data_IF_439700807908
#
_entry.id   IF_439700807908
#
_cell.length_a   1.000
_cell.length_b   1.000
_cell.length_c   1.000
_cell.angle_alpha   90.00
_cell.angle_beta   90.00
_cell.angle_gamma   90.00
#
_symmetry.space_group_name_H-M   'P 1'
#
loop_
_entity.id
_entity.type
_entity.pdbx_description
1 polymer ?
#
# COMPACT_ATOMS: atom_id res chain seq x y z
N UNK A 1 11.08 -17.12 4.08
CA UNK A 1 11.45 -16.61 4.88
C UNK A 1 10.48 -15.07 5.47
N UNK A 2 9.32 -15.21 4.28
CA UNK A 2 8.20 -13.86 4.40
C UNK A 2 7.06 -14.02 5.49
N UNK A 3 7.19 -15.10 6.13
CA UNK A 3 6.20 -15.73 7.10
C UNK A 3 6.81 -14.94 8.75
N UNK A 4 7.91 -14.60 8.81
CA UNK A 4 8.60 -14.20 10.17
C UNK A 4 7.00 -12.98 10.66
N UNK A 5 6.99 -13.47 12.21
CA UNK A 5 5.63 -12.67 12.78
C UNK A 5 6.57 -11.11 12.97
N UNK A 6 7.61 -10.77 12.92
CA UNK A 6 8.04 -9.36 12.62
C UNK A 6 7.98 -8.73 11.00
N UNK A 7 8.10 -8.99 9.97
CA UNK A 7 7.75 -9.31 8.71
C UNK A 7 6.21 -8.83 8.71
N UNK A 8 5.93 -9.40 8.95
CA UNK A 8 4.05 -9.15 8.79
C UNK A 8 3.75 -7.98 9.91
N UNK A 9 3.65 -7.94 10.52
CA UNK A 9 3.91 -6.61 12.13
C UNK A 9 3.87 -5.32 11.46
N UNK A 10 5.61 -5.13 10.73
CA UNK A 10 5.99 -4.61 10.03
C UNK A 10 4.97 -3.82 8.73
N UNK A 11 4.89 -4.78 7.87
CA UNK A 11 3.96 -4.39 6.90
C UNK A 11 2.86 -3.67 6.94
N UNK A 12 1.85 -4.73 8.13
CA UNK A 12 0.68 -4.13 8.50
C UNK A 12 0.57 -2.68 9.20
N UNK A 13 1.67 -2.41 9.78
CA UNK A 13 2.11 -1.15 10.00
C UNK A 13 2.33 -0.28 8.79
N UNK A 14 2.78 -0.59 7.89
CA UNK A 14 3.34 0.37 6.75
C UNK A 14 1.92 0.14 5.98
N UNK A 15 1.02 -0.97 5.88
CA UNK A 15 0.14 -0.24 5.08
C UNK A 15 -1.46 0.67 5.79
N UNK A 16 -1.56 0.71 6.92
CA UNK A 16 -2.21 1.37 7.85
C UNK A 16 -1.88 3.09 7.70
N UNK A 17 -0.18 3.25 7.52
CA UNK A 17 0.69 4.04 7.61
C UNK A 17 0.61 4.80 6.15
N UNK A 18 0.18 3.85 4.80
CA UNK A 18 -0.21 3.92 3.58
C UNK A 18 -1.43 4.63 3.92
N UNK A 19 -2.67 3.96 4.07
CA UNK A 19 -4.25 4.48 4.24
C UNK A 19 -4.27 5.52 5.20
N UNK A 20 -3.14 5.92 6.26
CA UNK A 20 -3.45 7.37 6.46
C UNK A 20 -2.98 8.57 5.67
N UNK A 21 -1.67 8.37 4.74
CA UNK A 21 -1.16 9.11 3.93
C UNK A 21 -2.11 9.72 3.09
N UNK A 22 -2.77 8.32 2.63
CA UNK A 22 -4.17 8.54 1.30
C UNK A 22 -4.99 9.48 2.12
N UNK A 23 -5.48 8.94 3.16
CA UNK A 23 -6.75 10.55 3.93
C UNK A 23 -6.09 11.55 4.36
N UNK A 24 -4.94 11.77 4.73
CA UNK A 24 -4.21 13.44 4.50
C UNK A 24 -4.22 13.95 3.49
N UNK A 25 -3.77 13.19 2.58
CA UNK A 25 -3.97 13.32 1.17
C UNK A 25 -5.26 14.20 0.49
N UNK A 26 -6.15 13.01 0.66
CA UNK A 26 -7.72 13.63 0.28
C UNK A 26 -8.27 14.68 1.04
N UNK A 27 -7.99 14.62 2.66
CA UNK A 27 -8.12 16.12 2.96
C UNK A 27 -7.76 17.09 2.63
N UNK A 28 -6.47 17.52 2.48
CA UNK A 28 -5.78 18.63 1.87
C UNK A 28 -6.25 18.73 0.67
N UNK A 29 -6.65 17.76 -0.25
CA UNK A 29 -6.70 18.13 -1.74
C UNK A 29 -8.10 18.43 -2.03
N UNK A 30 -9.45 18.03 -1.01
CA UNK A 30 -10.66 18.31 -1.14
C UNK A 30 -10.69 19.71 -0.74
N UNK A 31 -11.77 20.12 -1.62
CA UNK A 31 -12.48 21.68 -0.98
C UNK A 31 -14.35 21.35 -0.30
N UNK A 32 -14.15 21.84 0.70
CA UNK A 32 -15.85 21.33 0.96
C UNK A 32 -16.21 20.53 1.75
N UNK A 33 -17.06 19.88 0.90
CA UNK A 33 -17.77 18.87 1.54
C UNK A 33 -16.65 17.07 0.51
N UNK A 34 -16.29 17.77 -0.53
CA UNK A 34 -15.76 16.63 -1.56
C UNK A 34 -14.29 16.43 -0.21
N UNK A 35 -13.58 17.20 0.63
CA UNK A 35 -12.76 16.62 1.82
C UNK A 35 -13.20 15.18 2.06
N UNK A 36 -14.23 14.72 2.58
CA UNK A 36 -14.74 13.79 3.46
C UNK A 36 -15.00 12.73 2.65
N UNK A 37 -15.29 12.73 1.23
CA UNK A 37 -15.26 11.97 0.64
C UNK A 37 -13.86 11.34 -0.24
N UNK A 38 -12.93 12.36 -0.10
CA UNK A 38 -11.61 11.69 -1.00
C UNK A 38 -10.68 11.20 0.45
N UNK A 39 -10.50 11.92 1.70
CA UNK A 39 -10.08 11.61 2.92
C UNK A 39 -10.48 9.74 3.40
N UNK A 40 -11.89 9.84 3.04
CA UNK A 40 -12.56 8.30 3.46
C UNK A 40 -12.22 7.73 2.10
N UNK A 41 -13.23 7.79 1.05
CA UNK A 41 -13.39 7.22 -0.12
C UNK A 41 -12.35 6.34 -0.86
N UNK A 42 -11.25 7.45 -1.14
CA UNK A 42 -9.53 6.74 -1.05
C UNK A 42 -8.69 5.67 -0.53
N UNK A 43 -8.70 6.06 0.88
CA UNK A 43 -8.14 4.19 1.67
C UNK A 43 -9.43 3.34 1.95
N UNK A 44 -10.55 4.06 1.31
CA UNK A 44 -11.90 2.26 1.44
C UNK A 44 -11.26 2.02 0.07
N UNK A 45 -11.31 2.54 -0.90
CA UNK A 45 -11.18 1.78 -2.23
C UNK A 45 -9.66 1.05 -2.17
N UNK A 46 -8.49 1.67 -1.59
CA UNK A 46 -7.22 1.03 -1.57
C UNK A 46 -6.95 -0.02 -0.85
N UNK A 47 -7.79 0.16 0.14
CA UNK A 47 -8.37 -1.46 1.11
C UNK A 47 -8.78 -2.03 0.75
N UNK A 48 -10.43 -2.23 0.12
CA UNK A 48 -10.50 -3.16 -0.66
C UNK A 48 -10.24 -3.47 -1.85
N UNK A 49 -8.98 -3.01 -3.22
CA UNK A 49 -8.42 -3.32 -3.84
C UNK A 49 -7.41 -4.20 -3.25
N UNK A 50 -7.15 -3.93 -2.30
CA UNK A 50 -5.84 -4.92 -1.03
C UNK A 50 -6.10 -5.97 -0.73
N UNK A 51 -7.35 -5.92 -0.07
CA UNK A 51 -7.95 -7.16 0.55
C UNK A 51 -8.68 -7.83 -0.52
N UNK A 52 -9.23 -7.85 -1.67
CA UNK A 52 -9.91 -8.12 -2.58
C UNK A 52 -8.82 -8.97 -3.43
N UNK A 53 -8.09 -8.66 -4.12
CA UNK A 53 -7.02 -8.54 -5.02
C UNK A 53 -5.84 -9.47 -4.49
N UNK A 54 -5.91 -11.04 -4.46
CA UNK A 54 -5.02 -11.98 -3.94
C UNK A 54 -4.16 -12.50 -4.34
N UNK A 55 -3.11 -13.37 -4.54
CA UNK A 55 -2.40 -13.89 -5.15
C UNK A 55 -2.88 -15.05 -4.82
N UNK A 56 -3.48 -16.23 -5.06
CA UNK A 56 -3.56 -17.35 -5.15
C UNK A 56 -2.66 -18.08 -4.34
N UNK A 57 -2.42 -19.11 -3.12
CA UNK A 57 -1.85 -19.60 -2.59
C UNK A 57 -0.93 -19.02 -1.43
N UNK A 58 -0.84 -17.31 -1.07
CA UNK A 58 -0.68 -16.58 0.18
C UNK A 58 -1.63 -16.96 0.81
N UNK A 59 -1.26 -16.31 2.52
CA UNK A 59 -2.22 -17.25 3.45
C UNK A 59 -3.92 -17.23 3.33
N UNK A 60 -4.50 -18.43 2.65
CA UNK A 60 -5.97 -17.76 2.68
C UNK A 60 -6.62 -18.07 1.51
N UNK A 61 -7.96 -18.01 0.79
CA UNK A 61 -8.75 -17.81 -0.33
C UNK A 61 -8.47 -16.55 -0.74
N UNK A 62 -7.65 -16.31 -1.68
CA UNK A 62 -8.07 -15.21 -2.72
C UNK A 62 -9.73 -15.10 -3.22
N UNK A 63 -10.44 -13.72 -2.88
CA UNK A 63 -11.57 -13.12 -3.32
C UNK A 63 -11.44 -13.31 -4.29
N UNK A 64 -10.27 -12.88 -5.18
CA UNK A 64 -10.31 -12.49 -7.04
C UNK A 64 -8.55 -13.10 -7.32
N UNK A 65 -8.58 -13.72 -8.03
CA UNK A 65 -6.85 -14.71 -8.05
C UNK A 65 -6.39 -13.22 -9.40
N UNK A 66 -5.82 -13.23 -8.93
CA UNK A 66 -4.63 -12.38 -10.16
C UNK A 66 -3.27 -12.41 -9.81
N UNK A 67 -2.56 -12.37 -11.17
CA UNK A 67 -0.99 -12.93 -11.11
C UNK A 67 0.00 -11.97 -10.15
N UNK A 68 0.39 -12.75 -10.01
CA UNK A 68 2.21 -12.14 -9.21
C UNK A 68 2.34 -10.63 -9.92
N UNK A 69 2.52 -10.28 -10.66
CA UNK A 69 2.93 -9.43 -11.40
C UNK A 69 2.08 -8.37 -11.23
N UNK A 70 0.47 -8.64 -11.49
CA UNK A 70 -0.85 -7.23 -11.54
C UNK A 70 -0.47 -7.16 -9.99
N UNK A 71 0.16 -8.19 -8.86
CA UNK A 71 -0.34 -7.48 -7.48
C UNK A 71 1.09 -6.86 -7.11
N UNK A 72 1.66 -7.19 -8.01
CA UNK A 72 3.20 -6.20 -7.71
C UNK A 72 2.75 -4.93 -8.40
N UNK A 73 2.08 -4.56 -9.14
CA UNK A 73 1.89 -3.44 -9.95
C UNK A 73 0.73 -2.75 -8.57
N UNK A 74 -0.10 -3.78 -8.06
CA UNK A 74 -1.13 -2.76 -7.04
C UNK A 74 -0.07 -2.31 -5.82
N UNK A 75 0.86 -3.12 -5.45
CA UNK A 75 1.89 -3.21 -4.45
C UNK A 75 2.13 -1.86 -4.48
N UNK A 76 2.84 -1.57 -5.82
CA UNK A 76 3.43 -0.43 -6.40
C UNK A 76 2.88 1.34 -5.99
N UNK A 77 1.51 0.50 -7.09
CA UNK A 77 0.72 2.05 -7.11
C UNK A 77 0.41 2.08 -5.62
N UNK A 78 -0.07 1.33 -4.64
CA UNK A 78 -0.83 1.59 -3.50
C UNK A 78 0.66 2.79 -2.60
N UNK A 79 1.68 2.11 -2.21
CA UNK A 79 2.61 2.51 -1.59
C UNK A 79 3.26 3.84 -2.39
N UNK A 80 3.07 3.37 -3.65
CA UNK A 80 3.82 5.15 -4.28
C UNK A 80 2.35 6.51 -4.66
N UNK A 81 1.28 5.88 -4.71
CA UNK A 81 -0.11 7.02 -4.48
C UNK A 81 0.28 7.69 -2.99
N UNK A 82 0.35 6.67 -2.05
CA UNK A 82 0.75 7.09 -0.49
C UNK A 82 1.83 7.96 -0.44
N UNK A 83 3.35 7.64 -1.01
CA UNK A 83 4.42 8.56 -1.29
C UNK A 83 3.75 9.84 -2.05
N UNK A 84 3.47 9.67 -3.09
CA UNK A 84 3.11 10.92 -3.70
C UNK A 84 2.17 11.88 -3.23
N UNK A 85 0.65 11.49 -2.56
CA UNK A 85 0.29 11.64 -1.70
C UNK A 85 1.02 12.94 -0.69
N UNK A 86 1.61 12.00 0.26
CA UNK A 86 1.92 13.04 1.47
C UNK A 86 3.30 13.90 0.38
N UNK A 87 3.89 13.87 -0.56
CA UNK A 87 4.61 15.33 -0.89
C UNK A 87 3.65 16.17 -1.58
N UNK A 88 2.67 15.60 -2.21
CA UNK A 88 1.79 17.08 -2.83
C UNK A 88 0.96 17.51 -1.55
N UNK A 89 0.53 16.42 -0.70
CA UNK A 89 0.12 17.14 0.40
C UNK A 89 0.84 18.10 1.32
N UNK A 90 2.69 18.74 0.52
CA UNK A 90 3.60 19.62 1.34
C UNK A 90 3.84 18.93 2.59
N UNK A 91 3.89 17.55 3.29
CA UNK A 91 4.40 16.98 3.92
C UNK A 91 6.11 16.00 3.63
N UNK A 92 6.78 16.96 3.21
CA UNK A 92 7.86 16.24 2.30
C UNK A 92 8.76 15.29 3.25
N UNK A 93 9.04 15.81 4.77
CA UNK A 93 9.95 14.86 5.37
C UNK A 93 8.86 13.66 5.68
N UNK A 94 7.76 13.73 5.87
CA UNK A 94 7.12 12.35 5.65
C UNK A 94 6.87 11.57 4.22
N UNK A 95 6.35 12.25 3.53
CA UNK A 95 7.18 11.48 1.87
C UNK A 95 8.46 10.37 1.69
N UNK A 96 9.27 11.12 2.55
CA UNK A 96 10.93 10.96 2.34
C UNK A 96 10.78 9.63 3.10
N UNK A 97 10.35 9.58 4.31
CA UNK A 97 10.65 8.63 5.40
C UNK A 97 9.24 7.36 4.83
N UNK A 98 8.55 7.98 4.38
CA UNK A 98 7.70 6.42 3.72
C UNK A 98 7.61 5.83 2.60
N UNK A 99 9.11 6.84 1.65
CA UNK A 99 9.91 6.09 0.83
C UNK A 99 10.35 5.45 1.01
N UNK A 100 11.36 5.58 2.04
CA UNK A 100 12.69 4.86 2.54
C UNK A 100 12.27 3.70 2.82
N UNK A 101 10.70 3.50 3.72
CA UNK A 101 10.61 2.24 4.75
C UNK A 101 9.91 1.48 3.66
N UNK A 102 9.27 1.96 2.36
CA UNK A 102 8.51 1.17 1.47
C UNK A 102 9.69 0.34 0.41
N UNK A 103 10.88 1.00 0.62
CA UNK A 103 12.06 0.55 -0.50
C UNK A 103 12.69 -0.50 0.50
N UNK A 104 13.05 -0.29 1.98
CA UNK A 104 13.84 -1.04 2.68
C UNK A 104 12.76 -2.68 2.80
N UNK A 105 11.34 -2.45 3.16
CA UNK A 105 10.11 -3.28 2.85
C UNK A 105 10.30 -4.28 1.63
N UNK A 106 10.69 -3.64 0.22
CA UNK A 106 11.14 -4.41 -0.82
C UNK A 106 12.45 -4.99 -0.94
N UNK A 107 13.68 -4.69 -0.12
CA UNK A 107 15.19 -4.99 -0.02
C UNK A 107 14.69 -6.29 1.01
N UNK A 108 14.08 -6.05 2.18
CA UNK A 108 13.81 -7.37 3.08
C UNK A 108 13.37 -8.29 2.78
N UNK A 109 12.18 -8.16 1.62
CA UNK A 109 11.33 -9.41 0.91
C UNK A 109 11.33 -9.03 -0.43
N UNK A 110 12.87 -9.27 -0.71
CA UNK A 110 12.82 -8.90 -2.12
C UNK A 110 12.75 -10.81 -3.09
N UNK A 111 12.62 -12.06 -1.74
CA UNK A 111 12.15 -12.82 -2.04
C UNK A 111 10.74 -13.24 -2.65
N UNK A 112 10.19 -12.33 -2.18
CA UNK A 112 8.75 -12.39 -2.47
C UNK A 112 8.03 -11.92 -3.61
N UNK A 113 9.49 -10.74 -4.11
CA UNK A 113 8.83 -10.30 -5.64
C UNK A 113 9.09 -10.86 -6.54
N UNK A 114 10.47 -11.73 -6.48
CA UNK A 114 10.91 -13.05 -7.22
C UNK A 114 9.83 -14.03 -7.48
N UNK A 115 9.08 -14.45 -6.01
CA UNK A 115 8.00 -15.19 -6.21
C UNK A 115 6.96 -14.87 -6.91
N UNK A 116 6.45 -13.57 -6.98
CA UNK A 116 5.44 -13.03 -7.29
C UNK A 116 5.81 -12.67 -8.74
N UNK A 117 7.00 -12.79 -9.38
CA UNK A 117 7.44 -12.91 -10.86
C UNK A 117 7.62 -14.41 -11.60
N UNK A 118 7.56 -15.20 -10.84
CA UNK A 118 7.66 -16.65 -11.85
C UNK A 118 6.47 -17.14 -11.85
N UNK A 119 5.26 -16.71 -10.78
CA UNK A 119 4.27 -17.07 -10.89
C UNK A 119 3.17 -16.49 -11.92
#
# INVERSE_FOLDING_TARGET
MSNHPLILAFTFFLELAGLGAMGVWGWRTGVGGMRFVLAIGVPIVAAALWGIFRVPNDPGNALVAIPGAVRLVLELGFYGFAVLGLYDARLIPAAWVMGIVVLLRYAISYDHVLWLLRQ
#
